data_IF_059933408285
#
_entry.id   IF_059933408285
#
_cell.length_a   1.000
_cell.length_b   1.000
_cell.length_c   1.000
_cell.angle_alpha   90.00
_cell.angle_beta   90.00
_cell.angle_gamma   90.00
#
_symmetry.space_group_name_H-M   'P 1'
#
loop_
_entity.id
_entity.type
_entity.pdbx_description
1 polymer ?
#
# COMPACT_ATOMS: atom_id res chain seq x y z
N UNK A 1 -39.26 54.63 -63.48
CA UNK A 1 -39.81 53.35 -64.02
C UNK A 1 -38.71 52.64 -63.65
N UNK A 2 -39.33 51.55 -62.66
CA UNK A 2 -38.42 50.09 -62.70
C UNK A 2 -38.36 50.03 -61.10
N UNK A 3 -39.03 49.09 -60.41
CA UNK A 3 -39.05 48.68 -59.30
C UNK A 3 -38.08 47.73 -58.52
N UNK A 4 -38.05 47.87 -57.59
CA UNK A 4 -36.46 47.18 -56.61
C UNK A 4 -37.45 46.40 -55.41
N UNK A 5 -37.34 45.22 -56.16
CA UNK A 5 -37.73 43.76 -54.82
C UNK A 5 -36.80 43.64 -54.59
N UNK A 6 -36.88 43.73 -53.24
CA UNK A 6 -36.11 43.45 -51.72
C UNK A 6 -35.88 42.02 -51.12
N UNK A 7 -35.50 41.32 -52.08
CA UNK A 7 -35.19 39.41 -51.79
C UNK A 7 -34.87 39.61 -50.05
N UNK A 8 -35.94 39.44 -49.07
CA UNK A 8 -35.16 38.84 -47.79
C UNK A 8 -34.95 37.58 -47.69
N UNK A 9 -33.87 37.32 -47.10
CA UNK A 9 -33.15 36.08 -46.85
C UNK A 9 -33.24 35.72 -45.50
N UNK A 10 -34.08 35.23 -44.85
CA UNK A 10 -34.20 34.36 -43.25
C UNK A 10 -33.11 33.10 -43.55
N UNK A 11 -32.08 33.83 -42.67
CA UNK A 11 -31.09 33.08 -42.21
C UNK A 11 -31.47 32.52 -40.25
N UNK A 12 -32.06 31.31 -40.94
CA UNK A 12 -32.23 30.36 -39.77
C UNK A 12 -30.64 29.78 -38.97
N UNK A 13 -30.59 30.53 -37.84
CA UNK A 13 -29.32 30.48 -37.24
C UNK A 13 -29.74 29.20 -35.94
N UNK A 14 -29.51 27.88 -36.47
CA UNK A 14 -29.85 26.46 -35.43
C UNK A 14 -28.78 26.62 -34.44
N UNK A 15 -28.75 26.90 -33.53
CA UNK A 15 -27.63 26.84 -32.44
C UNK A 15 -28.24 25.65 -31.88
N UNK A 16 -27.21 24.36 -32.00
CA UNK A 16 -27.15 23.46 -31.29
C UNK A 16 -26.21 23.81 -30.14
N UNK A 17 -26.73 23.67 -28.47
CA UNK A 17 -26.07 23.40 -27.64
C UNK A 17 -25.91 22.06 -27.49
N UNK A 18 -24.35 21.78 -27.59
CA UNK A 18 -24.08 20.71 -27.21
C UNK A 18 -23.56 21.01 -25.64
N UNK A 19 -24.83 20.35 -24.55
CA UNK A 19 -24.15 20.26 -23.28
C UNK A 19 -23.22 19.43 -23.16
N UNK A 20 -21.96 19.80 -22.34
CA UNK A 20 -21.14 18.76 -22.18
C UNK A 20 -21.63 18.31 -21.17
N UNK A 21 -21.73 17.17 -20.74
CA UNK A 21 -21.69 16.39 -19.16
C UNK A 21 -20.44 16.13 -18.93
N UNK A 22 -20.01 17.25 -18.02
CA UNK A 22 -18.59 17.11 -17.41
C UNK A 22 -18.84 15.75 -16.00
N UNK A 23 -19.10 14.42 -16.54
CA UNK A 23 -19.46 13.63 -15.47
C UNK A 23 -17.77 13.81 -14.42
N UNK A 24 -17.89 14.65 -13.41
CA UNK A 24 -16.74 14.59 -12.17
C UNK A 24 -16.56 12.87 -11.65
N UNK A 25 -15.88 12.89 -12.57
CA UNK A 25 -15.08 11.08 -11.77
C UNK A 25 -14.52 11.88 -10.31
N UNK A 26 -15.12 11.42 -9.42
CA UNK A 26 -14.63 11.57 -7.78
C UNK A 26 -13.43 10.46 -8.16
N UNK A 27 -12.40 10.10 -8.04
CA UNK A 27 -11.60 9.54 -8.02
C UNK A 27 -11.50 9.73 -6.39
N UNK A 28 -12.31 8.57 -6.12
CA UNK A 28 -12.00 8.40 -4.58
C UNK A 28 -10.39 8.60 -4.33
N UNK A 29 -9.54 9.01 -3.56
CA UNK A 29 -7.94 8.73 -3.88
C UNK A 29 -7.96 8.16 -1.88
N UNK A 30 -8.03 7.00 -2.46
CA UNK A 30 -7.45 5.53 -1.40
C UNK A 30 -6.28 6.61 -0.72
N UNK A 31 -6.46 6.86 0.73
CA UNK A 31 -5.71 7.43 1.64
C UNK A 31 -5.43 6.39 2.97
N UNK A 32 -3.55 6.07 2.85
CA UNK A 32 -3.81 5.65 3.72
C UNK A 32 -3.64 6.38 5.77
N UNK A 33 -4.11 7.50 5.25
CA UNK A 33 -4.13 8.24 6.80
C UNK A 33 -5.64 7.85 7.42
N UNK A 34 -6.79 7.63 6.89
CA UNK A 34 -7.89 7.20 7.21
C UNK A 34 -8.85 5.88 6.78
N UNK A 35 -7.50 4.78 6.40
CA UNK A 35 -7.59 3.14 6.96
C UNK A 35 -7.51 2.46 8.13
N UNK A 36 -8.46 1.86 7.66
CA UNK A 36 -9.24 0.80 9.31
C UNK A 36 -8.34 -0.24 8.92
N UNK A 37 -8.28 -0.64 7.50
CA UNK A 37 -7.65 -2.19 7.42
C UNK A 37 -6.83 -2.32 6.10
N UNK A 38 -5.93 -3.30 6.10
CA UNK A 38 -5.33 -3.50 4.82
C UNK A 38 -4.73 -4.93 4.94
N UNK A 39 -4.91 -5.26 3.98
CA UNK A 39 -4.40 -6.49 3.48
C UNK A 39 -2.95 -6.80 3.03
N UNK A 40 -1.79 -7.51 2.66
CA UNK A 40 -0.86 -7.16 2.94
C UNK A 40 -0.24 -8.48 2.21
N UNK A 41 0.29 -8.73 0.57
CA UNK A 41 0.70 -9.68 0.42
C UNK A 41 2.13 -9.07 0.23
N UNK A 42 3.32 -10.28 0.42
CA UNK A 42 4.98 -10.40 0.46
C UNK A 42 5.37 -11.24 -0.69
N UNK A 43 5.52 -11.46 -1.52
CA UNK A 43 5.51 -12.04 -2.58
C UNK A 43 7.63 -12.30 -2.94
N UNK A 44 8.51 -11.70 -2.70
CA UNK A 44 9.62 -11.40 -2.43
C UNK A 44 10.10 -11.37 -1.28
N UNK A 45 11.07 -12.10 -1.08
CA UNK A 45 12.12 -11.88 0.13
C UNK A 45 13.33 -11.65 0.13
N UNK A 46 14.32 -10.36 0.51
CA UNK A 46 15.81 -10.84 0.27
C UNK A 46 16.47 -10.69 1.95
N UNK A 47 17.13 -11.70 2.24
CA UNK A 47 18.05 -12.19 3.17
C UNK A 47 19.61 -11.64 3.14
N UNK A 48 20.14 -11.29 4.19
CA UNK A 48 21.78 -11.15 4.19
C UNK A 48 22.27 -12.49 5.27
N UNK A 49 23.11 -13.10 4.75
CA UNK A 49 23.80 -14.02 5.65
C UNK A 49 25.48 -14.14 5.49
N UNK A 50 26.11 -14.96 6.38
CA UNK A 50 27.87 -15.07 6.25
C UNK A 50 27.86 -16.49 5.61
N UNK A 51 28.74 -17.00 4.45
CA UNK A 51 28.86 -18.35 4.50
C UNK A 51 30.16 -18.60 5.49
N UNK A 52 29.87 -19.01 6.29
CA UNK A 52 31.21 -20.32 7.20
C UNK A 52 32.04 -19.23 7.39
N UNK A 53 31.61 -17.95 8.08
CA UNK A 53 32.65 -16.86 8.33
C UNK A 53 33.51 -16.10 7.19
N UNK A 54 33.03 -16.62 5.65
CA UNK A 54 33.12 -15.85 4.82
C UNK A 54 32.97 -14.18 4.78
N UNK A 55 32.82 -13.84 3.54
CA UNK A 55 31.87 -12.30 3.00
C UNK A 55 30.80 -12.58 3.40
N UNK A 56 30.23 -11.44 3.24
CA UNK A 56 28.64 -11.60 3.31
C UNK A 56 27.64 -11.50 1.92
N UNK A 57 26.88 -11.85 2.29
CA UNK A 57 25.80 -12.64 0.58
C UNK A 57 24.41 -12.39 1.14
N UNK A 58 24.28 -11.91 -0.03
CA UNK A 58 22.58 -11.75 -0.11
C UNK A 58 22.40 -12.31 -1.13
N UNK A 59 20.83 -12.65 -0.56
CA UNK A 59 19.81 -13.80 -1.16
C UNK A 59 18.38 -13.44 -1.53
N UNK A 60 17.84 -13.65 -2.80
CA UNK A 60 17.21 -13.18 -2.94
C UNK A 60 15.81 -14.25 -3.27
N UNK A 61 14.67 -14.76 -2.55
CA UNK A 61 13.69 -15.74 -2.75
C UNK A 61 12.05 -15.37 -3.15
N UNK A 62 11.77 -16.21 -3.92
CA UNK A 62 10.05 -16.20 -3.51
C UNK A 62 9.94 -16.56 -2.21
N UNK A 63 8.50 -15.69 -1.36
CA UNK A 63 8.21 -16.18 -0.64
C UNK A 63 6.85 -16.32 -0.58
N UNK A 64 5.49 -16.60 0.06
CA UNK A 64 4.26 -16.36 0.52
C UNK A 64 3.74 -15.88 1.85
N UNK A 65 4.65 -14.39 1.80
CA UNK A 65 3.85 -14.33 3.07
C UNK A 65 3.25 -13.34 3.00
N UNK A 66 2.02 -13.15 4.00
CA UNK A 66 0.50 -12.84 3.98
C UNK A 66 0.17 -12.38 5.44
N UNK A 67 -0.48 -11.31 6.03
CA UNK A 67 -1.55 -10.95 6.77
C UNK A 67 -1.89 -9.97 6.51
N UNK A 68 -2.55 -9.35 7.46
CA UNK A 68 -4.20 -8.55 7.35
C UNK A 68 -3.77 -7.16 8.97
N UNK A 69 -3.79 -6.26 8.53
CA UNK A 69 -3.97 -4.90 9.24
C UNK A 69 -5.56 -4.53 9.28
N UNK A 70 -5.65 -4.81 10.93
CA UNK A 70 -7.05 -4.38 11.50
C UNK A 70 -7.23 -3.03 11.99
N UNK A 71 -8.57 -2.08 12.69
CA UNK A 71 -8.63 -1.45 13.80
C UNK A 71 -7.24 -0.69 13.84
N UNK A 72 -6.94 0.20 12.85
CA UNK A 72 -5.48 0.67 12.48
C UNK A 72 -6.29 2.06 13.40
N UNK A 73 -5.91 2.66 14.49
CA UNK A 73 -5.70 4.32 15.03
C UNK A 73 -4.45 4.88 14.95
N UNK A 74 -3.95 5.86 13.83
CA UNK A 74 -2.53 6.26 14.01
C UNK A 74 -2.97 7.19 15.04
N UNK A 75 -4.04 8.02 15.65
CA UNK A 75 -4.04 8.84 16.65
C UNK A 75 -3.68 8.16 17.84
N UNK A 76 -4.25 6.90 18.39
CA UNK A 76 -4.08 6.02 19.59
C UNK A 76 -2.60 5.50 19.06
N UNK A 77 -1.97 5.21 18.30
CA UNK A 77 -0.79 4.45 17.58
C UNK A 77 -1.41 3.15 17.70
N UNK A 78 -2.37 2.63 17.98
CA UNK A 78 -2.43 1.15 17.44
C UNK A 78 -2.97 0.45 16.61
N UNK A 79 -2.94 -0.93 16.12
CA UNK A 79 -3.84 -1.45 15.25
C UNK A 79 -3.71 -3.17 15.79
N UNK A 80 -4.16 -4.20 15.16
CA UNK A 80 -4.31 -5.62 15.15
C UNK A 80 -3.43 -6.00 13.90
N UNK A 81 -2.40 -7.09 14.29
CA UNK A 81 -2.01 -8.10 13.17
C UNK A 81 -2.96 -9.01 13.46
N UNK A 82 -3.03 -9.43 11.69
CA UNK A 82 -3.87 -11.23 11.74
C UNK A 82 -2.42 -11.47 11.00
N UNK A 83 -2.35 -12.37 11.55
CA UNK A 83 -1.09 -13.65 10.99
C UNK A 83 -1.29 -15.37 10.92
N UNK A 84 -0.69 -15.81 10.60
CA UNK A 84 -0.45 -17.51 10.95
C UNK A 84 -0.65 -17.81 12.35
N UNK A 85 -0.06 -16.63 13.58
CA UNK A 85 -0.86 -17.02 14.92
C UNK A 85 -1.83 -16.56 15.47
N UNK A 86 -2.66 -16.07 14.56
CA UNK A 86 -3.89 -15.41 15.15
C UNK A 86 -3.35 -13.63 15.16
N UNK A 87 -4.16 -12.74 16.45
CA UNK A 87 -4.26 -11.58 16.32
C UNK A 87 -3.15 -11.65 17.57
N UNK A 88 -2.47 -10.25 17.01
CA UNK A 88 -1.73 -9.48 17.99
C UNK A 88 -1.88 -7.61 17.59
N UNK A 89 -1.92 -7.03 18.78
CA UNK A 89 -1.77 -5.94 18.92
C UNK A 89 -0.08 -5.42 18.83
N UNK A 90 -0.39 -4.49 18.18
CA UNK A 90 0.72 -3.69 17.36
C UNK A 90 1.02 -2.22 17.36
N UNK A 91 1.92 -1.52 17.68
CA UNK A 91 2.13 0.06 17.41
C UNK A 91 1.86 0.56 15.65
N UNK A 92 1.02 1.41 15.57
CA UNK A 92 0.23 1.84 13.81
C UNK A 92 0.78 3.41 14.29
N UNK A 93 1.70 3.82 12.82
CA UNK A 93 2.64 5.59 12.95
C UNK A 93 2.25 5.62 12.02
N UNK A 94 1.32 6.84 11.74
CA UNK A 94 1.25 7.38 10.08
C UNK A 94 2.46 8.92 10.62
N UNK A 95 3.77 8.76 9.09
CA UNK A 95 4.60 9.76 9.64
C UNK A 95 4.59 10.75 8.29
N UNK A 96 4.28 11.12 7.82
CA UNK A 96 4.31 12.14 6.25
C UNK A 96 3.55 10.67 5.14
N UNK A 97 3.94 10.71 4.23
CA UNK A 97 3.72 9.38 3.04
C UNK A 97 4.03 7.83 3.59
N UNK A 98 4.14 8.06 4.97
CA UNK A 98 4.43 5.97 5.23
C UNK A 98 3.34 5.89 6.31
N UNK A 99 3.04 5.14 6.42
CA UNK A 99 1.81 3.80 7.41
C UNK A 99 3.08 3.16 8.03
N UNK A 100 3.54 3.21 9.12
CA UNK A 100 4.20 2.40 9.84
C UNK A 100 3.95 1.61 11.23
N UNK A 101 4.26 0.37 10.71
CA UNK A 101 3.51 -0.98 11.71
C UNK A 101 4.88 -1.80 12.56
N UNK A 102 4.78 -1.36 14.16
CA UNK A 102 5.98 -1.77 14.98
C UNK A 102 5.23 -2.91 15.57
N UNK A 103 5.91 -4.21 15.25
CA UNK A 103 5.87 -5.59 16.07
C UNK A 103 7.07 -6.17 17.28
N UNK A 104 6.67 -5.73 18.00
CA UNK A 104 7.43 -6.16 19.67
C UNK A 104 7.48 -7.43 19.85
N UNK A 105 8.11 -8.41 20.26
CA UNK A 105 8.16 -9.49 20.59
C UNK A 105 9.32 -9.26 21.89
N UNK A 106 8.23 -9.88 22.87
CA UNK A 106 9.07 -10.80 24.54
C UNK A 106 10.16 -11.13 24.19
N UNK A 107 10.42 -12.15 23.64
CA UNK A 107 11.86 -13.01 23.33
C UNK A 107 12.81 -12.42 22.20
N UNK A 108 12.50 -10.37 22.23
CA UNK A 108 13.70 -9.96 21.42
C UNK A 108 12.76 -9.59 20.13
N UNK A 109 12.40 -10.74 19.17
CA UNK A 109 12.86 -10.10 17.66
C UNK A 109 11.32 -8.82 17.69
N UNK A 110 12.35 -7.84 16.44
CA UNK A 110 11.28 -6.69 15.93
C UNK A 110 11.25 -7.12 14.87
N UNK A 111 9.42 -6.87 14.59
CA UNK A 111 9.02 -6.63 12.97
C UNK A 111 8.66 -5.29 13.00
N UNK A 112 8.60 -4.78 11.25
CA UNK A 112 8.80 -3.44 10.85
C UNK A 112 7.87 -3.62 9.68
N UNK A 113 6.75 -3.05 8.84
CA UNK A 113 5.75 -2.90 7.89
C UNK A 113 5.37 -1.26 7.80
N UNK A 114 6.15 -1.16 6.77
CA UNK A 114 5.98 -0.01 6.00
C UNK A 114 5.33 0.02 4.65
N UNK A 115 4.21 1.01 4.97
CA UNK A 115 3.46 1.41 3.43
C UNK A 115 3.60 2.43 3.25
N UNK A 116 4.03 2.30 1.63
CA UNK A 116 4.38 3.66 1.03
C UNK A 116 2.86 4.45 0.52
N UNK A 117 2.73 5.77 0.50
CA UNK A 117 1.46 6.32 0.13
C UNK A 117 1.70 6.66 -1.31
N UNK A 118 2.18 5.12 -2.23
CA UNK A 118 2.43 4.95 -3.09
C UNK A 118 1.91 4.07 -4.21
N UNK A 119 1.13 3.49 -4.98
CA UNK A 119 0.14 2.44 -5.35
C UNK A 119 1.05 2.08 -7.05
N UNK A 120 0.78 0.96 -7.33
CA UNK A 120 0.81 0.13 -8.10
C UNK A 120 -0.39 0.88 -9.12
N UNK A 121 -0.54 0.16 -10.70
CA UNK A 121 -1.41 0.30 -11.04
C UNK A 121 -2.37 0.02 -10.97
N UNK A 122 -2.86 -1.14 -10.33
CA UNK A 122 -3.88 -1.85 -9.47
C UNK A 122 -4.30 -1.26 -8.29
N UNK A 123 -3.98 -0.11 -8.18
CA UNK A 123 -4.42 0.57 -6.86
C UNK A 123 -3.82 0.25 -5.82
N UNK A 124 -2.86 -1.09 -5.49
CA UNK A 124 -2.34 -1.39 -4.03
C UNK A 124 -1.13 -0.66 -3.69
N UNK A 125 -1.07 -0.39 -2.13
CA UNK A 125 0.43 0.38 -2.15
C UNK A 125 1.67 -0.28 -1.77
N UNK A 126 2.45 0.00 -2.22
CA UNK A 126 3.98 -0.60 -2.57
C UNK A 126 4.09 -0.81 -0.42
N UNK A 127 4.46 -1.71 -0.06
CA UNK A 127 5.02 -2.12 1.44
C UNK A 127 6.65 -2.74 1.00
N UNK A 128 6.98 -2.97 2.46
CA UNK A 128 8.04 -3.44 2.98
C UNK A 128 7.81 -4.22 3.85
N UNK A 129 8.25 -5.59 4.57
CA UNK A 129 7.93 -5.74 6.30
C UNK A 129 9.35 -6.19 6.32
N UNK A 130 10.05 -6.30 7.45
CA UNK A 130 11.25 -6.78 7.68
C UNK A 130 11.46 -7.23 8.93
N UNK A 131 11.83 -8.65 9.20
CA UNK A 131 12.52 -9.06 10.02
C UNK A 131 13.37 -8.88 10.78
N UNK A 132 13.54 -8.40 12.28
CA UNK A 132 15.16 -8.11 12.76
C UNK A 132 15.10 -9.35 13.72
N UNK A 133 15.50 -10.26 13.48
CA UNK A 133 15.99 -11.82 14.41
C UNK A 133 17.19 -12.41 14.28
N UNK A 134 17.82 -12.10 15.74
CA UNK A 134 19.01 -12.78 16.23
C UNK A 134 18.98 -13.46 17.17
N UNK A 135 18.66 -14.97 16.80
CA UNK A 135 18.68 -15.94 17.62
C UNK A 135 19.46 -17.24 17.20
N UNK A 136 20.35 -17.60 18.20
CA UNK A 136 21.69 -18.38 18.06
C UNK A 136 20.83 -20.01 17.79
N UNK A 137 19.49 -19.89 17.83
CA UNK A 137 18.69 -20.64 17.80
C UNK A 137 17.39 -20.92 16.81
N UNK A 138 17.41 -21.97 15.51
CA UNK A 138 16.43 -21.83 14.79
C UNK A 138 15.43 -22.51 15.34
N UNK A 139 14.28 -21.75 15.13
CA UNK A 139 13.10 -22.43 15.58
C UNK A 139 12.15 -22.66 14.14
N UNK A 140 10.95 -23.21 13.95
CA UNK A 140 9.95 -23.17 13.31
C UNK A 140 9.22 -22.00 13.27
N UNK A 141 9.49 -21.54 12.36
CA UNK A 141 8.56 -20.18 11.84
C UNK A 141 9.22 -19.12 12.67
N UNK A 142 10.58 -18.87 12.91
CA UNK A 142 11.47 -17.93 12.92
C UNK A 142 12.64 -17.94 12.70
N UNK A 143 13.24 -16.82 12.27
CA UNK A 143 14.61 -16.48 11.31
C UNK A 143 15.98 -16.25 12.48
N UNK A 144 16.76 -16.55 12.39
CA UNK A 144 17.96 -16.14 12.90
C UNK A 144 18.97 -15.07 11.89
N UNK A 145 18.18 -14.60 11.11
CA UNK A 145 18.94 -13.52 10.15
C UNK A 145 17.72 -12.60 9.55
N UNK A 146 18.42 -11.39 9.72
CA UNK A 146 17.41 -10.59 9.21
C UNK A 146 17.30 -10.13 7.84
N UNK A 147 15.57 -10.78 7.53
CA UNK A 147 14.87 -10.52 6.40
C UNK A 147 14.67 -9.40 5.54
N UNK A 148 14.25 -8.96 4.45
CA UNK A 148 13.39 -7.79 4.32
C UNK A 148 12.16 -8.49 3.17
N UNK A 149 11.15 -8.32 3.25
CA UNK A 149 9.90 -8.70 2.13
C UNK A 149 9.21 -7.75 1.69
N UNK A 150 9.06 -7.61 0.22
CA UNK A 150 8.67 -6.57 -0.80
C UNK A 150 7.39 -7.28 -1.54
N UNK A 151 6.11 -6.11 -1.35
CA UNK A 151 4.96 -6.51 -1.47
C UNK A 151 3.91 -5.48 -1.31
N UNK A 152 3.21 -5.72 -1.90
CA UNK A 152 2.21 -4.54 -1.58
C UNK A 152 1.11 -4.62 -0.39
N UNK A 153 0.10 -3.87 -0.31
CA UNK A 153 -0.85 -3.82 1.13
C UNK A 153 -2.03 -3.29 0.03
N UNK A 154 -3.35 -3.78 0.33
CA UNK A 154 -4.88 -3.48 -0.31
C UNK A 154 -5.63 -2.91 0.59
N UNK A 155 -6.64 -1.66 0.51
CA UNK A 155 -7.63 -1.48 1.12
C UNK A 155 -8.72 -2.96 1.21
N UNK A 156 -9.07 -2.96 2.34
CA UNK A 156 -10.16 -3.76 2.92
C UNK A 156 -11.59 -3.09 3.27
#
# INVERSE_FOLDING_TARGET
MLSSRQFIICVLTSSCLFGVLTASINAQTDNLATTDNLSCVFPVMAKGTWDNNGPPIAIIEETSVSFQFEAINTHEATAEIIGPFGPAQIIARLTGDYLHFVQLFHSGPLYTTTVFDRQTPEGAFLSVHTRHEFTDVSLVGFTSRPEQYYGECSLR
#
